data_IF_116263857894
#
_entry.id   IF_116263857894
#
_cell.length_a   1.000
_cell.length_b   1.000
_cell.length_c   1.000
_cell.angle_alpha   90.00
_cell.angle_beta   90.00
_cell.angle_gamma   90.00
#
_symmetry.space_group_name_H-M   'P 1'
#
loop_
_entity.id
_entity.type
_entity.pdbx_description
1 polymer ?
#
# COMPACT_ATOMS: atom_id res chain seq x y z
N UNK A 1 -8.68 -18.09 -1.34
CA UNK A 1 -9.66 -17.43 -1.89
C UNK A 1 -10.23 -15.99 -1.57
N UNK A 2 -10.65 -15.01 -2.32
CA UNK A 2 -10.69 -14.03 -2.15
C UNK A 2 -11.86 -13.75 -1.33
N UNK A 3 -12.06 -13.14 -0.73
CA UNK A 3 -12.70 -12.47 0.86
C UNK A 3 -12.71 -11.07 0.77
N UNK A 4 -14.08 -10.42 -0.08
CA UNK A 4 -13.78 -9.02 0.03
C UNK A 4 -13.89 -8.24 1.23
N UNK A 5 -14.63 -8.69 2.25
CA UNK A 5 -14.56 -8.15 3.37
C UNK A 5 -13.23 -8.02 4.43
N UNK A 6 -12.54 -8.71 4.74
CA UNK A 6 -10.97 -8.44 4.54
C UNK A 6 -10.32 -7.71 3.74
N UNK A 7 -10.69 -7.89 2.78
CA UNK A 7 -9.63 -7.01 1.58
C UNK A 7 -9.53 -5.44 2.08
N UNK A 8 -11.48 -5.11 1.99
CA UNK A 8 -12.07 -3.75 2.31
C UNK A 8 -11.19 -3.39 3.12
N UNK A 9 -11.45 -4.26 4.42
CA UNK A 9 -11.03 -3.88 5.61
C UNK A 9 -9.09 -3.32 6.22
N UNK A 10 -8.76 -4.15 5.11
CA UNK A 10 -7.32 -4.05 5.24
C UNK A 10 -7.10 -2.66 4.42
N UNK A 11 -8.08 -2.55 3.11
CA UNK A 11 -7.58 -1.65 2.85
C UNK A 11 -7.95 0.26 3.57
N UNK A 12 -8.71 -0.27 4.30
CA UNK A 12 -9.45 0.95 5.09
C UNK A 12 -7.92 0.77 5.95
N UNK A 13 -7.39 0.11 6.81
CA UNK A 13 -6.49 0.14 7.71
C UNK A 13 -5.28 0.74 7.42
N UNK A 14 -4.93 0.53 6.30
CA UNK A 14 -3.73 0.86 5.20
C UNK A 14 -3.97 2.37 4.73
N UNK A 15 -5.32 3.05 4.83
CA UNK A 15 -5.49 4.35 3.83
C UNK A 15 -5.26 5.25 5.25
N UNK A 16 -5.68 4.69 6.66
CA UNK A 16 -5.69 5.31 7.93
C UNK A 16 -4.29 5.56 8.34
N UNK A 17 -3.30 4.35 7.85
CA UNK A 17 -2.20 4.19 8.59
C UNK A 17 -1.38 5.73 7.57
N UNK A 18 -1.35 5.45 6.19
CA UNK A 18 -0.89 6.73 5.24
C UNK A 18 -1.18 7.86 5.80
N UNK A 19 -2.51 8.05 6.02
CA UNK A 19 -3.37 9.43 6.41
C UNK A 19 -2.06 10.06 7.90
N UNK A 20 -2.39 8.90 8.95
CA UNK A 20 -1.24 9.25 10.19
C UNK A 20 0.22 9.38 9.64
N UNK A 21 0.55 8.84 9.20
CA UNK A 21 1.80 9.20 8.52
C UNK A 21 2.38 10.38 7.99
N UNK A 22 1.34 11.06 7.49
CA UNK A 22 1.19 12.33 6.33
C UNK A 22 0.88 13.43 7.50
N UNK A 23 0.55 13.18 8.47
CA UNK A 23 -0.14 14.03 9.99
C UNK A 23 -1.32 14.85 9.52
N UNK A 24 -1.98 14.24 8.44
CA UNK A 24 -3.56 14.92 7.84
C UNK A 24 -4.79 14.11 8.49
N UNK A 25 -5.51 15.17 9.52
CA UNK A 25 -6.37 15.01 10.08
C UNK A 25 -7.60 14.24 9.56
N UNK A 26 -8.59 13.41 10.23
CA UNK A 26 -9.74 13.48 9.31
C UNK A 26 -10.31 15.17 8.96
N UNK A 27 -10.42 15.68 10.10
CA UNK A 27 -11.00 17.30 9.66
C UNK A 27 -10.33 17.72 8.42
N UNK A 28 -9.12 17.74 8.27
CA UNK A 28 -8.64 18.53 7.11
C UNK A 28 -8.48 17.48 6.11
N UNK A 29 -8.52 16.21 5.89
CA UNK A 29 -8.89 15.92 4.37
C UNK A 29 -9.85 15.83 4.10
N UNK A 30 -11.56 15.68 5.18
CA UNK A 30 -12.57 16.05 5.03
C UNK A 30 -12.75 17.38 3.95
N UNK A 31 -12.01 18.21 4.62
CA UNK A 31 -12.38 20.04 4.11
C UNK A 31 -11.28 20.01 2.46
N UNK A 32 -10.48 18.97 2.56
CA UNK A 32 -9.56 18.73 1.18
C UNK A 32 -10.06 18.11 -0.41
N UNK A 33 -11.09 17.37 -0.04
CA UNK A 33 -11.63 16.14 -0.56
C UNK A 33 -13.10 17.13 -0.90
N UNK A 34 -13.23 18.63 -0.24
CA UNK A 34 -15.25 18.83 -0.37
C UNK A 34 -16.00 17.72 0.59
N UNK A 35 -15.67 16.32 1.00
CA UNK A 35 -16.56 15.64 2.11
C UNK A 35 -17.25 16.63 3.30
N UNK A 36 -18.13 16.17 3.97
CA UNK A 36 -18.78 16.60 5.08
C UNK A 36 -17.59 15.56 6.75
N UNK A 37 -17.03 16.45 7.08
CA UNK A 37 -16.86 15.91 8.66
C UNK A 37 -17.17 14.70 8.87
N UNK A 38 -18.41 14.50 9.00
CA UNK A 38 -19.53 13.36 9.64
C UNK A 38 -19.18 11.84 8.47
N UNK A 39 -19.25 12.63 7.13
CA UNK A 39 -19.49 11.56 6.14
C UNK A 39 -17.58 11.00 6.12
N UNK A 40 -16.75 12.00 6.10
CA UNK A 40 -15.40 11.35 6.27
C UNK A 40 -14.88 10.47 7.41
N UNK A 41 -15.51 11.17 8.83
CA UNK A 41 -15.47 10.12 9.81
C UNK A 41 -16.22 8.50 9.77
N UNK A 42 -17.52 8.72 9.04
CA UNK A 42 -17.65 7.63 8.72
C UNK A 42 -17.42 6.62 7.92
N UNK A 43 -16.79 7.13 6.85
CA UNK A 43 -16.07 6.06 6.29
C UNK A 43 -14.54 6.08 6.47
N UNK A 44 -14.43 6.42 7.27
CA UNK A 44 -12.67 6.13 7.91
C UNK A 44 -12.95 4.99 8.88
N UNK A 45 -14.06 5.15 9.61
CA UNK A 45 -14.05 3.90 10.67
C UNK A 45 -15.09 2.82 10.08
N UNK A 46 -14.94 2.65 8.73
CA UNK A 46 -15.65 1.98 8.30
C UNK A 46 -17.42 1.49 8.66
N UNK A 47 -17.96 2.63 8.47
CA UNK A 47 -19.59 2.38 8.91
C UNK A 47 -20.06 2.83 7.82
N UNK A 48 -19.41 3.49 6.52
CA UNK A 48 -20.26 3.38 5.27
C UNK A 48 -18.91 3.21 4.81
N UNK A 49 -19.51 2.24 3.15
CA UNK A 49 -18.75 1.91 2.30
C UNK A 49 -18.71 3.25 1.22
N UNK A 50 -17.59 3.94 0.71
CA UNK A 50 -17.68 4.60 -0.34
C UNK A 50 -17.84 4.76 -1.50
N UNK A 51 -18.28 5.71 -2.36
CA UNK A 51 -18.08 5.42 -3.78
C UNK A 51 -16.98 5.87 -4.18
N UNK A 52 -16.54 5.05 -5.36
CA UNK A 52 -14.64 4.88 -6.11
C UNK A 52 -14.51 6.05 -6.43
N UNK A 53 -15.34 7.47 -6.83
CA UNK A 53 -14.64 8.44 -6.97
C UNK A 53 -14.48 9.17 -5.73
N UNK A 54 -15.00 9.60 -4.48
CA UNK A 54 -14.38 9.73 -3.11
C UNK A 54 -13.25 8.96 -2.75
N UNK A 55 -12.96 7.61 -3.01
CA UNK A 55 -11.76 7.06 -2.98
C UNK A 55 -10.30 7.80 -3.90
N UNK A 56 -11.05 8.06 -5.17
CA UNK A 56 -9.72 8.85 -5.58
C UNK A 56 -9.70 10.09 -5.15
N UNK A 57 -11.09 10.76 -4.63
CA UNK A 57 -10.40 12.13 -3.88
C UNK A 57 -9.23 12.05 -3.13
N UNK A 58 -9.89 11.00 -1.75
CA UNK A 58 -8.91 11.01 -1.04
C UNK A 58 -7.33 10.41 -1.03
N UNK A 59 -7.22 9.30 -2.55
CA UNK A 59 -5.90 9.34 -2.96
C UNK A 59 -4.92 10.51 -3.67
N UNK A 60 -5.76 11.07 -4.06
CA UNK A 60 -5.55 12.64 -4.45
C UNK A 60 -4.99 13.48 -3.87
N UNK A 61 -5.47 13.60 -2.87
CA UNK A 61 -4.89 14.15 -1.62
C UNK A 61 -3.64 13.76 -0.63
N UNK A 62 -4.03 12.43 -0.54
CA UNK A 62 -2.81 12.04 0.06
C UNK A 62 -1.78 11.66 -1.14
N UNK A 63 -1.88 11.56 -2.54
CA UNK A 63 -0.75 11.71 -3.17
C UNK A 63 -0.66 10.31 -3.47
N UNK A 64 -1.09 9.73 -3.22
CA UNK A 64 -0.49 8.16 -3.45
C UNK A 64 -1.92 7.44 -4.56
N UNK A 65 -1.66 6.30 -5.65
CA UNK A 65 -2.81 5.81 -6.31
C UNK A 65 -3.21 4.50 -5.49
N UNK A 66 -4.57 4.35 -6.40
CA UNK A 66 -5.50 3.75 -5.38
C UNK A 66 -5.13 1.90 -5.41
N UNK A 67 -4.12 1.83 -6.62
CA UNK A 67 -3.47 0.51 -6.24
C UNK A 67 -2.65 0.26 -5.30
N UNK A 68 -2.03 1.57 -4.44
CA UNK A 68 -1.09 1.24 -3.75
C UNK A 68 -1.53 1.05 -2.22
N UNK A 69 -3.00 0.93 -2.25
CA UNK A 69 -4.07 0.97 -1.07
C UNK A 69 -4.25 -0.50 -1.10
N UNK A 70 -4.37 -1.03 -1.82
CA UNK A 70 -4.33 -2.50 -2.58
C UNK A 70 -3.59 -3.35 -2.43
N UNK A 71 -2.07 -2.64 -2.11
CA UNK A 71 -0.67 -3.34 -2.12
C UNK A 71 -0.72 -4.24 -0.67
N UNK A 72 -0.26 -5.69 -0.96
CA UNK A 72 0.18 -6.06 0.70
C UNK A 72 1.24 -5.22 1.75
N UNK A 73 1.61 -5.09 2.12
CA UNK A 73 3.13 -4.30 2.86
C UNK A 73 3.71 -6.05 2.82
N UNK A 74 5.18 -5.05 2.28
CA UNK A 74 6.76 -6.23 2.00
C UNK A 74 7.02 -5.88 3.44
N UNK A 75 7.72 -7.41 3.06
CA UNK A 75 8.28 -7.40 4.30
C UNK A 75 9.71 -6.44 4.15
N UNK A 76 10.51 -6.27 5.29
CA UNK A 76 11.41 -5.75 5.41
C UNK A 76 12.33 -6.20 4.92
N UNK A 77 12.97 -7.12 4.30
CA UNK A 77 13.55 -7.84 3.63
C UNK A 77 13.18 -7.54 2.12
N UNK A 78 12.15 -7.73 1.80
CA UNK A 78 11.80 -7.38 0.12
C UNK A 78 11.94 -6.13 -0.10
N UNK A 79 11.81 -5.46 1.02
CA UNK A 79 12.21 -3.78 0.76
C UNK A 79 13.44 -3.75 0.66
N UNK A 80 14.17 -4.40 1.49
CA UNK A 80 15.49 -4.13 0.93
C UNK A 80 16.30 -4.62 0.09
N UNK A 81 15.87 -5.94 -0.33
CA UNK A 81 16.08 -6.41 -1.47
C UNK A 81 15.98 -5.73 -2.65
N UNK A 82 14.57 -5.04 -3.30
CA UNK A 82 14.46 -4.26 -4.31
C UNK A 82 15.19 -3.18 -4.29
N UNK A 83 15.38 -2.48 -2.43
CA UNK A 83 16.34 -1.23 -2.53
C UNK A 83 17.67 -1.31 -3.09
N UNK A 84 18.58 -2.39 -2.86
CA UNK A 84 19.43 -2.67 -3.01
C UNK A 84 19.75 -3.08 -4.99
N UNK A 85 18.48 -3.87 -5.49
CA UNK A 85 18.56 -4.25 -6.89
C UNK A 85 18.60 -3.19 -7.40
N UNK A 86 17.86 -1.50 -7.14
CA UNK A 86 18.06 -0.64 -7.93
C UNK A 86 19.03 0.25 -7.90
N UNK A 87 19.94 -0.18 -6.90
CA UNK A 87 21.39 0.70 -6.35
C UNK A 87 22.28 0.13 -7.19
N UNK A 88 22.24 -1.11 -7.48
CA UNK A 88 23.50 -1.79 -8.13
C UNK A 88 23.76 -1.46 -9.71
N UNK A 89 24.40 -1.62 -10.62
CA UNK A 89 24.58 -1.47 -11.65
C UNK A 89 24.15 -2.55 -12.33
N UNK A 90 23.57 -2.13 -13.53
CA UNK A 90 22.97 -3.58 -14.64
C UNK A 90 23.26 -4.57 -14.60
N UNK A 91 24.93 -4.99 -14.56
CA UNK A 91 25.89 -6.28 -14.79
C UNK A 91 25.68 -6.87 -13.30
N UNK A 92 25.58 -5.99 -11.85
CA UNK A 92 25.28 -7.20 -10.83
C UNK A 92 24.09 -6.93 -10.27
N UNK A 93 23.37 -6.47 -11.14
CA UNK A 93 21.62 -6.68 -10.94
C UNK A 93 21.44 -8.14 -11.93
N UNK A 94 22.35 -8.44 -12.89
CA UNK A 94 22.07 -9.61 -13.85
C UNK A 94 22.65 -10.71 -12.62
N UNK A 95 23.53 -10.09 -12.04
CA UNK A 95 24.28 -11.48 -11.29
C UNK A 95 23.64 -11.76 -10.29
N UNK A 96 22.76 -10.54 -9.43
CA UNK A 96 21.99 -11.20 -7.94
C UNK A 96 21.07 -12.11 -9.17
N UNK A 97 20.43 -11.57 -9.50
CA UNK A 97 19.13 -12.56 -10.24
C UNK A 97 19.87 -13.88 -10.88
N UNK A 98 20.86 -14.23 -11.55
CA UNK A 98 21.58 -15.46 -11.07
C UNK A 98 21.48 -16.55 -10.22
N UNK A 99 22.09 -15.08 -9.05
CA UNK A 99 22.10 -16.16 -7.66
C UNK A 99 20.85 -16.29 -7.23
N UNK A 100 20.01 -15.55 -7.40
CA UNK A 100 18.51 -15.61 -6.82
C UNK A 100 17.75 -16.85 -7.41
N UNK A 101 18.33 -17.01 -8.83
CA UNK A 101 17.90 -18.43 -9.30
C UNK A 101 18.05 -19.75 -8.88
N UNK A 102 19.61 -19.45 -8.49
CA UNK A 102 20.43 -21.01 -8.40
C UNK A 102 19.66 -20.77 -6.40
N UNK A 103 19.21 -20.58 -6.11
CA UNK A 103 18.88 -20.28 -4.53
C UNK A 103 17.16 -21.10 -4.84
N UNK A 104 16.53 -20.79 -5.37
CA UNK A 104 15.44 -20.77 -5.97
C UNK A 104 15.29 -22.38 -6.20
N UNK A 105 15.95 -22.72 -6.89
CA UNK A 105 16.16 -24.50 -7.32
C UNK A 105 17.30 -25.25 -6.45
N UNK A 106 17.85 -24.41 -5.34
CA UNK A 106 18.60 -25.38 -4.47
C UNK A 106 18.16 -26.24 -4.17
N UNK A 107 18.25 -27.46 -4.27
CA UNK A 107 17.72 -28.82 -3.59
C UNK A 107 18.81 -29.20 -2.19
N UNK A 108 18.09 -28.82 -0.84
CA UNK A 108 19.38 -29.20 0.29
C UNK A 108 18.81 -30.95 0.55
N UNK A 109 18.49 -31.40 0.30
CA UNK A 109 18.05 -32.87 0.41
C UNK A 109 19.14 -33.73 0.17
N UNK A 110 20.30 -33.01 -0.68
CA UNK A 110 21.21 -34.05 -1.01
C UNK A 110 21.98 -34.51 -0.09
#
# INVERSE_FOLDING_TARGET
>A
MYNPDKDYQHMLDKLNKIRKQKNISKYALAKATGMSSSSMSNLLNGKTKPYLYNMLLICNVLQISVGELFEKDNCENEEKLIAMYRSISPEKQQMLLVYADMLLHYNKEM
#
